data_IF_413137317439
#
_entry.id   IF_413137317439
#
_cell.length_a   1.000
_cell.length_b   1.000
_cell.length_c   1.000
_cell.angle_alpha   90.00
_cell.angle_beta   90.00
_cell.angle_gamma   90.00
#
_symmetry.space_group_name_H-M   'P 1'
#
loop_
_entity.id
_entity.type
_entity.pdbx_description
1 polymer ?
#
# COMPACT_ATOMS: atom_id res chain seq x y z
N UNK A 1 5.65 23.44 -18.50
CA UNK A 1 5.07 22.27 -18.46
C UNK A 1 4.81 21.22 -17.35
N UNK A 2 3.66 21.48 -16.30
CA UNK A 2 3.16 20.27 -15.62
C UNK A 2 3.86 18.92 -16.06
N UNK A 3 4.85 18.30 -15.53
CA UNK A 3 5.78 17.50 -15.76
C UNK A 3 4.28 16.29 -15.42
N UNK A 4 3.56 15.75 -16.09
CA UNK A 4 2.80 14.50 -15.78
C UNK A 4 4.29 13.42 -15.27
N UNK A 5 3.93 12.76 -13.76
CA UNK A 5 4.95 11.68 -13.85
C UNK A 5 4.33 10.80 -14.81
N UNK A 6 5.43 10.04 -15.17
CA UNK A 6 5.78 8.87 -16.01
C UNK A 6 4.86 7.64 -14.99
N UNK A 7 3.83 7.16 -16.13
CA UNK A 7 3.25 5.74 -15.59
C UNK A 7 4.00 4.70 -15.09
N UNK A 8 3.84 4.39 -13.82
CA UNK A 8 4.69 3.52 -13.49
C UNK A 8 5.08 1.94 -14.10
N UNK A 9 6.12 1.50 -14.42
CA UNK A 9 6.38 0.62 -15.15
C UNK A 9 5.63 -1.07 -14.29
N UNK A 10 5.45 -2.09 -15.52
CA UNK A 10 5.17 -2.97 -15.64
C UNK A 10 5.05 -4.23 -13.85
N UNK A 11 6.96 -3.64 -14.40
CA UNK A 11 7.24 -4.51 -13.05
C UNK A 11 7.01 -4.01 -11.87
N UNK A 12 7.18 -2.56 -11.72
CA UNK A 12 6.79 -2.01 -10.32
C UNK A 12 5.36 -2.72 -9.80
N UNK A 13 4.40 -2.24 -10.76
CA UNK A 13 3.04 -2.74 -10.57
C UNK A 13 2.64 -4.32 -10.07
N UNK A 14 3.58 -5.06 -10.59
CA UNK A 14 3.75 -6.21 -10.71
C UNK A 14 4.25 -7.06 -9.28
N UNK A 15 5.42 -6.34 -8.55
CA UNK A 15 5.78 -6.33 -7.77
C UNK A 15 5.00 -5.77 -6.37
N UNK A 16 4.38 -4.83 -6.50
CA UNK A 16 3.52 -3.96 -5.64
C UNK A 16 2.45 -5.09 -5.32
N UNK A 17 1.82 -5.77 -6.47
CA UNK A 17 0.51 -6.21 -6.62
C UNK A 17 0.72 -7.73 -5.61
N UNK A 18 1.85 -8.27 -6.28
CA UNK A 18 2.39 -9.61 -5.02
C UNK A 18 2.59 -9.26 -3.88
N UNK A 19 3.44 -8.14 -3.37
CA UNK A 19 3.83 -7.74 -2.04
C UNK A 19 2.00 -7.46 -1.62
N UNK A 20 1.44 -7.03 -1.81
CA UNK A 20 0.44 -6.66 -0.73
C UNK A 20 -0.74 -8.23 -1.41
N UNK A 21 -0.89 -9.17 -2.16
CA UNK A 21 -1.34 -10.13 -2.08
C UNK A 21 -0.83 -11.08 -1.12
N UNK A 22 0.51 -10.41 -0.61
CA UNK A 22 0.90 -11.56 0.33
C UNK A 22 0.85 -11.46 1.65
N UNK A 23 0.33 -10.22 1.55
CA UNK A 23 -0.13 -9.27 3.24
C UNK A 23 1.18 -8.97 3.97
N UNK A 24 2.23 -8.92 3.07
CA UNK A 24 3.88 -8.83 3.88
C UNK A 24 4.56 -7.37 3.84
N UNK A 25 3.60 -6.84 5.27
CA UNK A 25 4.06 -5.44 5.32
C UNK A 25 5.09 -4.90 5.94
N UNK A 26 6.15 -5.91 5.56
CA UNK A 26 8.26 -5.54 5.88
C UNK A 26 8.34 -5.42 4.45
N UNK A 27 7.63 -6.49 3.44
CA UNK A 27 7.84 -6.33 2.18
C UNK A 27 7.52 -4.81 1.59
N UNK A 28 6.45 -4.69 2.37
CA UNK A 28 5.74 -3.14 1.80
C UNK A 28 6.84 -2.34 1.91
N UNK A 29 7.27 -2.21 2.55
CA UNK A 29 7.85 -0.96 3.46
C UNK A 29 9.10 -1.08 3.00
N UNK A 30 10.24 -2.07 2.74
CA UNK A 30 10.96 -2.40 1.68
C UNK A 30 11.23 -1.73 0.32
N UNK A 31 9.92 -2.60 -0.18
CA UNK A 31 9.25 -1.46 -1.31
C UNK A 31 9.01 -0.41 -1.99
N UNK A 32 8.47 0.23 -0.39
CA UNK A 32 8.38 1.56 -0.49
C UNK A 32 9.37 2.69 -0.33
N UNK A 33 10.43 1.81 0.48
CA UNK A 33 11.99 2.40 0.50
C UNK A 33 12.90 2.52 -0.73
N UNK A 34 12.56 1.16 -1.65
CA UNK A 34 12.99 0.82 -2.66
C UNK A 34 12.38 1.98 -3.95
N UNK A 35 11.59 2.31 -3.99
CA UNK A 35 10.81 2.45 -5.26
C UNK A 35 10.69 3.42 -4.82
N UNK A 36 10.38 4.30 -4.12
CA UNK A 36 9.52 5.32 -3.82
C UNK A 36 10.40 6.66 -3.00
N UNK A 37 11.10 6.28 -2.45
CA UNK A 37 12.58 7.07 -1.73
C UNK A 37 12.07 7.78 -0.59
N UNK A 38 10.98 7.46 -0.21
CA UNK A 38 10.44 7.53 1.34
C UNK A 38 11.53 8.15 2.24
N UNK A 39 11.49 8.84 3.32
CA UNK A 39 11.88 9.78 4.46
C UNK A 39 11.76 8.86 5.68
N UNK A 40 13.26 8.35 6.36
CA UNK A 40 13.62 7.94 7.21
C UNK A 40 12.40 7.94 8.53
N UNK A 41 11.78 8.56 8.89
CA UNK A 41 10.60 8.84 9.65
C UNK A 41 9.47 8.15 9.20
N UNK A 42 9.65 7.88 7.79
CA UNK A 42 8.11 7.13 7.28
C UNK A 42 8.49 5.53 7.31
N UNK A 43 10.14 5.63 7.21
CA UNK A 43 10.27 3.97 7.28
C UNK A 43 10.71 3.20 8.70
N UNK A 44 10.89 4.28 9.38
CA UNK A 44 11.48 3.74 10.84
C UNK A 44 9.27 3.82 11.51
N UNK A 45 8.42 4.43 10.77
CA UNK A 45 6.69 3.91 11.32
C UNK A 45 6.77 2.77 11.96
N UNK A 46 5.87 2.60 12.90
CA UNK A 46 5.87 1.03 13.83
C UNK A 46 4.83 -0.29 12.44
N UNK A 47 5.31 -1.09 13.15
CA UNK A 47 4.30 -2.46 11.73
C UNK A 47 3.27 -2.27 11.43
N UNK A 48 2.21 -1.81 12.64
CA UNK A 48 0.72 -1.47 12.31
C UNK A 48 0.19 -0.21 11.46
N UNK A 49 1.44 0.28 11.25
CA UNK A 49 1.01 1.47 10.29
C UNK A 49 1.12 1.28 8.74
N UNK A 50 2.12 0.21 8.68
CA UNK A 50 2.85 -0.71 7.33
C UNK A 50 0.88 -1.41 7.21
N UNK A 51 1.02 -2.13 8.19
CA UNK A 51 -0.28 -3.15 8.09
C UNK A 51 -1.46 -2.41 7.57
N UNK A 52 -1.85 -0.68 8.47
CA UNK A 52 -2.91 -0.14 7.97
C UNK A 52 -2.55 0.42 6.26
N UNK A 53 -1.74 0.83 5.92
CA UNK A 53 -1.27 0.63 4.80
C UNK A 53 -1.28 -0.10 3.60
N UNK A 54 -0.67 -1.27 3.93
CA UNK A 54 -1.10 -2.34 3.14
C UNK A 54 -3.01 -2.32 3.22
N UNK A 55 -3.24 -2.61 3.95
CA UNK A 55 -5.05 -2.31 3.76
C UNK A 55 -5.82 -1.41 2.57
N UNK A 56 -5.33 -0.70 3.29
CA UNK A 56 -5.56 0.52 2.77
C UNK A 56 -5.63 0.51 0.69
N UNK A 57 -3.75 0.33 0.66
CA UNK A 57 -3.60 -0.06 -0.53
C UNK A 57 -4.51 -0.97 -1.35
N UNK A 58 -4.73 -2.21 -0.80
CA UNK A 58 -5.32 -3.42 -1.47
C UNK A 58 -6.85 -3.36 -1.92
N UNK A 59 -7.15 -2.00 -0.80
CA UNK A 59 -9.09 -1.97 -1.14
C UNK A 59 -9.20 -1.26 -1.99
N UNK A 60 -7.97 0.09 -2.65
CA UNK A 60 -7.89 0.88 -3.76
C UNK A 60 -7.31 0.56 -5.15
N UNK A 61 -6.83 -1.19 -5.36
CA UNK A 61 -6.44 -1.76 -6.02
C UNK A 61 -7.83 -2.63 -7.22
N UNK A 62 -7.88 -2.47 -8.10
CA UNK A 62 -8.68 -3.43 -8.86
C UNK A 62 -8.32 -4.85 -8.87
N UNK A 63 -7.04 -4.99 -9.23
CA UNK A 63 -6.33 -6.01 -9.63
C UNK A 63 -6.24 -7.06 -8.55
N UNK A 64 -6.39 -6.88 -6.90
CA UNK A 64 -6.78 -6.88 -6.06
C UNK A 64 -8.07 -7.05 -5.55
N UNK A 65 -9.46 -7.35 -6.15
CA UNK A 65 -10.77 -7.37 -5.44
C UNK A 65 -10.99 -8.57 -4.86
N UNK A 66 -10.22 -9.68 -4.85
CA UNK A 66 -10.84 -10.91 -4.41
C UNK A 66 -10.05 -10.82 -3.10
N UNK A 67 -9.46 -9.62 -2.51
CA UNK A 67 -8.68 -9.27 -1.23
C UNK A 67 -9.64 -8.58 -0.36
N UNK A 68 -10.36 -7.48 -1.17
CA UNK A 68 -10.70 -6.21 -0.36
C UNK A 68 -11.58 -6.88 0.25
N UNK A 69 -12.86 -7.84 0.45
CA UNK A 69 -13.26 -7.82 1.56
C UNK A 69 -12.96 -8.05 2.99
N UNK A 70 -11.50 -8.88 3.02
CA UNK A 70 -11.05 -9.01 4.05
C UNK A 70 -10.29 -8.03 4.60
N UNK A 71 -9.63 -7.54 3.73
CA UNK A 71 -8.90 -6.52 4.53
C UNK A 71 -9.66 -5.06 4.45
N UNK A 72 -11.08 -5.21 4.29
CA UNK A 72 -12.38 -4.05 4.74
C UNK A 72 -12.80 -4.59 5.75
N UNK A 73 -12.75 -5.62 6.45
CA UNK A 73 -13.49 -6.29 7.66
C UNK A 73 -12.28 -5.92 8.63
N UNK A 74 -10.53 -5.91 8.22
CA UNK A 74 -9.39 -5.66 9.13
C UNK A 74 -9.76 -4.50 9.76
N UNK A 75 -9.77 -3.56 8.51
CA UNK A 75 -9.46 -2.03 8.48
C UNK A 75 -10.32 -1.71 9.79
N UNK A 76 -11.89 -2.27 9.63
CA UNK A 76 -12.99 -1.83 10.05
C UNK A 76 -12.90 -2.11 12.06
N UNK A 77 -12.09 -3.68 11.65
CA UNK A 77 -11.55 -3.76 13.49
C UNK A 77 -10.77 -3.24 14.19
N UNK A 78 -10.16 -2.75 13.14
CA UNK A 78 -8.90 -1.84 13.68
C UNK A 78 -9.29 -0.10 13.78
N UNK A 79 -10.82 0.19 13.42
CA UNK A 79 -10.75 1.58 13.66
C UNK A 79 -10.64 1.91 12.18
N UNK A 80 -10.16 1.89 11.10
CA UNK A 80 -9.45 3.04 9.98
C UNK A 80 -10.75 2.60 8.78
N UNK A 81 -11.32 3.39 7.73
CA UNK A 81 -11.26 3.54 6.52
C UNK A 81 -10.06 3.02 5.29
N UNK A 82 -11.09 2.69 4.43
CA UNK A 82 -10.31 2.30 2.89
C UNK A 82 -9.72 3.72 2.26
N UNK A 83 -9.43 4.97 2.78
CA UNK A 83 -9.33 6.02 2.38
C UNK A 83 -8.02 6.48 2.44
N UNK A 84 -7.42 6.64 1.30
CA UNK A 84 -5.59 6.83 1.69
C UNK A 84 -5.22 7.86 2.05
N UNK A 85 -5.96 8.75 2.55
CA UNK A 85 -5.84 9.74 3.19
C UNK A 85 -5.94 11.24 1.80
N UNK A 86 -6.77 12.32 2.31
CA UNK A 86 -7.77 13.02 1.25
C UNK A 86 -8.61 13.80 1.67
N UNK A 87 -8.59 15.30 2.39
CA UNK A 87 -9.41 16.18 2.85
C UNK A 87 -9.46 16.64 1.31
#
# INVERSE_FOLDING_TARGET
MKMQPAAPSPEYENELRTVLAQRDWAALREFTRTHNLIPDDVYGQPQHFWEVLLHKLTCNRIDLLGLHDDSRAWLKEHGYTTDLGGE
#
